data_IF_677625393440
#
_entry.id   IF_677625393440
#
_cell.length_a   1.000
_cell.length_b   1.000
_cell.length_c   1.000
_cell.angle_alpha   90.00
_cell.angle_beta   90.00
_cell.angle_gamma   90.00
#
_symmetry.space_group_name_H-M   'P 1'
#
loop_
_entity.id
_entity.type
_entity.pdbx_description
1 polymer ?
#
# COMPACT_ATOMS: atom_id res chain seq x y z
N UNK A 1 51.70 42.69 -23.84
CA UNK A 1 51.28 41.96 -23.36
C UNK A 1 49.94 41.35 -24.00
N UNK A 2 49.92 39.74 -24.41
CA UNK A 2 48.50 39.95 -25.41
C UNK A 2 46.99 39.11 -24.78
N UNK A 3 46.12 39.78 -25.43
CA UNK A 3 45.05 39.12 -24.04
C UNK A 3 44.74 37.76 -25.10
N UNK A 4 44.38 36.30 -24.24
CA UNK A 4 44.04 35.21 -24.46
C UNK A 4 43.01 34.61 -24.28
N UNK A 5 41.68 34.66 -24.80
CA UNK A 5 40.75 34.12 -24.06
C UNK A 5 40.24 32.76 -24.31
N UNK A 6 40.90 31.79 -23.39
CA UNK A 6 40.08 30.40 -23.37
C UNK A 6 39.28 29.30 -22.76
N UNK A 7 38.45 29.56 -22.43
CA UNK A 7 37.51 29.05 -21.57
C UNK A 7 37.98 27.78 -21.10
N UNK A 8 38.18 27.65 -19.95
CA UNK A 8 38.11 26.48 -19.41
C UNK A 8 37.36 25.69 -18.84
N UNK A 9 37.12 24.75 -19.92
CA UNK A 9 36.16 23.88 -19.43
C UNK A 9 36.30 22.89 -18.19
N UNK A 10 35.00 23.15 -17.74
CA UNK A 10 34.37 21.86 -16.58
C UNK A 10 34.27 20.75 -17.28
N UNK A 11 35.12 19.88 -17.11
CA UNK A 11 34.79 18.68 -17.66
C UNK A 11 35.17 17.67 -16.19
N UNK A 12 34.17 17.19 -15.71
CA UNK A 12 34.24 15.71 -14.99
C UNK A 12 35.25 14.91 -14.30
N UNK A 13 35.81 15.30 -13.30
CA UNK A 13 36.57 14.66 -12.42
C UNK A 13 35.93 13.01 -12.48
N UNK A 14 37.14 12.17 -12.63
CA UNK A 14 37.14 10.48 -13.09
C UNK A 14 37.18 10.46 -11.44
N UNK A 15 36.06 9.94 -10.89
CA UNK A 15 35.70 9.04 -9.69
C UNK A 15 34.56 7.86 -10.10
N UNK A 16 35.33 6.69 -10.30
CA UNK A 16 35.09 5.35 -10.17
C UNK A 16 34.18 5.15 -9.16
N UNK A 17 32.90 4.90 -9.18
CA UNK A 17 32.05 4.32 -8.65
C UNK A 17 31.82 2.50 -9.44
N UNK A 18 31.96 2.15 -8.09
CA UNK A 18 31.94 0.69 -8.57
C UNK A 18 30.93 -0.29 -8.61
N UNK A 19 30.01 -0.39 -9.81
CA UNK A 19 28.85 -1.54 -10.12
C UNK A 19 28.79 -2.56 -8.53
N UNK A 20 27.95 -2.53 -7.70
CA UNK A 20 27.35 -4.02 -6.88
C UNK A 20 26.93 -4.45 -7.55
N UNK A 21 27.71 -5.53 -7.76
CA UNK A 21 27.11 -6.95 -8.28
C UNK A 21 25.77 -7.24 -7.54
N UNK A 22 24.62 -7.43 -7.98
CA UNK A 22 23.27 -7.81 -7.05
C UNK A 22 23.65 -9.56 -7.85
N UNK A 23 23.89 -10.30 -7.02
CA UNK A 23 24.24 -11.89 -6.66
C UNK A 23 22.77 -12.66 -6.83
N UNK A 24 21.71 -12.44 -7.97
CA UNK A 24 20.78 -13.35 -7.28
C UNK A 24 20.80 -15.10 -7.10
N UNK A 25 20.65 -14.77 -5.73
CA UNK A 25 20.85 -16.25 -5.71
C UNK A 25 19.52 -17.18 -6.13
N UNK A 26 19.64 -17.94 -7.02
CA UNK A 26 18.32 -18.71 -7.66
C UNK A 26 18.28 -19.84 -6.45
N UNK A 27 17.20 -19.85 -5.67
CA UNK A 27 16.94 -20.98 -5.13
C UNK A 27 16.13 -22.16 -6.10
N UNK A 28 17.27 -23.01 -6.29
CA UNK A 28 16.51 -23.92 -7.74
C UNK A 28 15.59 -24.74 -6.19
N UNK A 29 14.29 -25.02 -6.59
CA UNK A 29 13.75 -25.84 -5.99
C UNK A 29 13.66 -27.30 -7.00
N UNK A 30 14.33 -28.16 -6.68
CA UNK A 30 14.42 -29.45 -7.18
C UNK A 30 12.61 -30.53 -7.23
N UNK A 31 11.97 -30.10 -8.12
CA UNK A 31 10.83 -31.32 -8.76
C UNK A 31 11.51 -32.57 -8.97
N UNK A 32 11.54 -33.26 -8.02
CA UNK A 32 12.06 -34.61 -9.32
C UNK A 32 10.82 -35.20 -9.37
N UNK A 33 10.65 -34.44 -10.96
CA UNK A 33 9.78 -35.80 -12.08
C UNK A 33 10.04 -36.41 -12.45
N UNK A 34 9.45 -37.92 -11.76
CA UNK A 34 9.46 -39.43 -11.75
C UNK A 34 8.63 -39.46 -13.21
N UNK A 35 10.08 -40.07 -14.29
CA UNK A 35 9.04 -40.42 -15.85
C UNK A 35 8.21 -41.15 -15.65
N UNK A 36 7.29 -40.66 -16.29
CA UNK A 36 6.40 -41.65 -16.76
C UNK A 36 6.36 -41.86 -18.27
N UNK A 37 7.23 -43.04 -18.59
CA UNK A 37 7.31 -43.78 -20.17
C UNK A 37 6.44 -44.00 -20.51
N UNK A 38 5.94 -43.52 -21.57
CA UNK A 38 5.07 -43.59 -22.54
C UNK A 38 5.17 -45.42 -23.19
N UNK A 39 4.41 -45.81 -23.07
CA UNK A 39 3.84 -47.07 -24.33
C UNK A 39 2.28 -46.91 -24.74
N UNK A 40 1.98 -46.98 -26.14
CA UNK A 40 1.29 -47.00 -26.90
C UNK A 40 1.93 -47.81 -27.84
N UNK A 41 1.47 -48.73 -27.99
CA UNK A 41 1.54 -49.73 -28.72
C UNK A 41 0.66 -49.62 -30.17
N UNK A 42 1.13 -49.65 -31.24
CA UNK A 42 0.56 -49.08 -32.70
C UNK A 42 -0.20 -50.53 -32.90
N UNK A 43 -1.52 -50.91 -32.92
CA UNK A 43 -2.22 -51.77 -33.52
C UNK A 43 -2.84 -51.05 -34.32
N UNK A 44 -2.89 -51.48 -35.92
CA UNK A 44 -3.98 -50.79 -37.10
C UNK A 44 -4.92 -51.96 -37.25
N UNK A 45 -5.99 -51.54 -37.42
CA UNK A 45 -7.23 -51.90 -37.94
C UNK A 45 -8.16 -50.58 -39.10
N UNK A 46 -8.02 -51.12 -39.87
CA UNK A 46 -9.39 -50.07 -40.99
C UNK A 46 -11.08 -50.83 -40.79
N UNK A 47 -11.52 -49.96 -40.67
CA UNK A 47 -12.85 -50.11 -41.22
C UNK A 47 -14.08 -48.94 -40.48
N UNK A 48 -14.59 -47.51 -41.86
CA UNK A 48 -15.55 -47.75 -41.75
C UNK A 48 -16.82 -46.62 -40.44
N UNK A 49 -16.31 -45.07 -40.81
CA UNK A 49 -18.15 -44.40 -40.48
C UNK A 49 -17.73 -43.36 -39.83
N UNK A 50 -17.74 -42.03 -40.11
CA UNK A 50 -18.59 -40.85 -39.47
C UNK A 50 -18.40 -40.95 -38.30
N UNK A 51 -17.65 -39.72 -38.05
CA UNK A 51 -17.29 -38.64 -36.97
C UNK A 51 -16.25 -38.72 -36.69
N UNK A 52 -15.81 -37.56 -37.14
CA UNK A 52 -14.75 -36.53 -36.98
C UNK A 52 -14.76 -36.13 -35.42
N UNK A 53 -14.72 -36.43 -34.31
CA UNK A 53 -14.69 -35.88 -32.95
C UNK A 53 -12.92 -35.52 -33.31
N UNK A 54 -13.12 -34.12 -33.24
CA UNK A 54 -12.63 -32.84 -33.55
C UNK A 54 -11.83 -32.65 -31.78
N UNK A 55 -10.91 -34.04 -31.32
CA UNK A 55 -10.36 -33.94 -30.00
C UNK A 55 -9.81 -32.92 -29.82
N UNK A 56 -10.23 -31.26 -29.44
CA UNK A 56 -9.08 -30.47 -29.08
C UNK A 56 -8.60 -30.77 -27.92
N UNK A 57 -7.76 -30.91 -27.75
CA UNK A 57 -6.74 -31.34 -26.80
C UNK A 57 -6.28 -29.81 -26.53
N UNK A 58 -6.66 -29.38 -25.50
CA UNK A 58 -5.99 -27.96 -25.01
C UNK A 58 -4.96 -28.52 -24.10
N UNK A 59 -3.45 -29.00 -25.03
CA UNK A 59 -2.49 -28.87 -23.99
C UNK A 59 -2.00 -27.26 -23.53
N UNK A 60 -2.52 -27.30 -22.77
CA UNK A 60 -1.92 -26.51 -21.89
C UNK A 60 -0.59 -26.26 -21.02
N UNK A 61 0.37 -26.16 -21.48
CA UNK A 61 1.88 -26.14 -21.26
C UNK A 61 1.85 -25.02 -20.24
N UNK A 62 1.76 -26.09 -19.00
CA UNK A 62 2.00 -25.29 -17.76
C UNK A 62 3.19 -25.04 -17.34
N UNK A 63 3.76 -24.09 -18.22
CA UNK A 63 4.77 -22.86 -17.57
C UNK A 63 5.06 -21.86 -16.96
N UNK A 64 6.05 -21.60 -16.35
CA UNK A 64 6.27 -20.48 -14.94
C UNK A 64 5.66 -19.42 -15.43
N UNK A 65 5.24 -19.16 -16.53
CA UNK A 65 5.02 -17.68 -17.00
C UNK A 65 3.26 -17.94 -16.90
N UNK A 66 2.96 -19.18 -17.39
CA UNK A 66 1.29 -19.11 -17.28
C UNK A 66 0.84 -19.54 -15.64
N UNK A 67 1.86 -20.15 -14.83
CA UNK A 67 1.83 -19.91 -13.85
C UNK A 67 1.64 -18.76 -12.36
N UNK A 68 2.92 -17.96 -12.79
CA UNK A 68 2.67 -16.30 -12.45
C UNK A 68 1.44 -15.38 -13.23
N UNK A 69 0.92 -15.90 -14.35
CA UNK A 69 0.04 -15.25 -14.44
C UNK A 69 -1.50 -15.55 -13.89
N UNK A 70 -1.68 -16.49 -13.70
CA UNK A 70 -2.91 -17.09 -12.65
C UNK A 70 -2.65 -16.72 -11.64
N UNK A 71 -1.56 -16.65 -10.87
CA UNK A 71 -1.23 -16.05 -9.63
C UNK A 71 -1.75 -14.11 -9.22
N UNK A 72 -1.15 -13.92 -10.65
CA UNK A 72 -1.14 -12.50 -10.33
C UNK A 72 -2.89 -12.24 -10.79
N UNK A 73 -3.74 -12.33 -11.65
CA UNK A 73 -4.95 -12.81 -11.84
C UNK A 73 -5.52 -12.86 -10.73
N UNK A 74 -5.15 -14.30 -10.17
CA UNK A 74 -6.19 -14.16 -8.76
C UNK A 74 -5.65 -13.56 -7.43
N UNK A 75 -4.43 -12.99 -7.40
CA UNK A 75 -4.38 -11.93 -6.01
C UNK A 75 -4.98 -10.53 -6.94
N UNK A 76 -4.78 -10.13 -7.96
CA UNK A 76 -5.75 -8.76 -8.15
C UNK A 76 -7.51 -9.42 -8.19
N UNK A 77 -7.91 -10.80 -8.37
CA UNK A 77 -9.28 -10.71 -7.99
C UNK A 77 -9.61 -10.68 -6.63
N UNK A 78 -8.90 -10.98 -5.54
CA UNK A 78 -8.71 -10.96 -4.43
C UNK A 78 -8.92 -9.89 -3.80
N UNK A 79 -8.15 -9.06 -4.21
CA UNK A 79 -7.71 -7.93 -3.34
C UNK A 79 -8.95 -6.31 -4.43
N UNK A 80 -9.21 -6.79 -5.20
CA UNK A 80 -10.40 -5.95 -5.77
C UNK A 80 -11.73 -6.37 -4.80
N UNK A 81 -12.23 -7.84 -4.57
CA UNK A 81 -13.27 -8.37 -4.04
C UNK A 81 -13.03 -7.61 -2.45
N UNK A 82 -11.58 -7.47 -1.46
CA UNK A 82 -11.61 -6.73 -0.34
C UNK A 82 -12.02 -5.40 -0.19
N UNK A 83 -11.33 -4.28 -1.24
CA UNK A 83 -11.35 -3.10 -1.50
C UNK A 83 -13.01 -3.16 -2.00
N UNK A 84 -13.81 -4.18 -2.90
CA UNK A 84 -15.38 -4.04 -2.79
C UNK A 84 -15.94 -4.01 -1.54
N UNK A 85 -15.70 -4.84 -0.50
CA UNK A 85 -15.97 -5.18 0.85
C UNK A 85 -15.90 -3.49 1.97
N UNK A 86 -14.69 -3.22 1.38
CA UNK A 86 -14.46 -2.17 2.13
C UNK A 86 -15.20 -0.64 1.29
N UNK A 87 -15.85 -0.70 0.13
CA UNK A 87 -16.72 0.08 -0.02
C UNK A 87 -15.93 0.96 -1.26
N UNK A 88 -14.89 0.83 -1.93
CA UNK A 88 -13.70 1.27 -2.84
C UNK A 88 -14.25 1.10 -4.09
N UNK A 89 -15.11 1.57 -4.63
CA UNK A 89 -15.51 2.20 -6.49
C UNK A 89 -14.23 1.09 -7.15
N UNK A 90 -12.86 2.27 -6.63
CA UNK A 90 -12.13 1.82 -7.85
C UNK A 90 -11.14 0.46 -7.65
N UNK A 91 -10.75 -0.39 -8.82
CA UNK A 91 -10.01 -1.30 -8.62
C UNK A 91 -8.77 -0.88 -8.35
N UNK A 92 -7.69 -2.07 -8.09
CA UNK A 92 -6.34 -1.83 -7.16
C UNK A 92 -5.85 -1.55 -8.61
N UNK A 93 -5.96 -2.04 -10.05
CA UNK A 93 -4.97 -1.64 -10.89
C UNK A 93 -5.27 0.36 -11.19
N UNK A 94 -6.92 0.51 -11.24
CA UNK A 94 -6.57 1.99 -11.45
C UNK A 94 -6.39 3.15 -10.09
N UNK A 95 -6.19 2.07 -9.01
CA UNK A 95 -5.65 2.85 -7.59
C UNK A 95 -4.04 3.04 -8.11
N UNK A 96 -3.34 1.91 -8.18
CA UNK A 96 -2.05 2.40 -8.72
C UNK A 96 -1.54 3.12 -9.75
N UNK A 97 -2.84 2.88 -10.70
CA UNK A 97 -2.81 4.19 -12.23
C UNK A 97 -2.81 5.54 -11.72
N UNK A 98 -3.53 5.44 -10.66
CA UNK A 98 -3.65 7.17 -9.91
C UNK A 98 -2.44 7.50 -9.75
N UNK A 99 -1.09 7.48 -9.43
CA UNK A 99 -0.23 7.58 -9.06
C UNK A 99 -0.60 8.06 -7.73
N UNK A 100 -1.37 7.73 -7.05
CA UNK A 100 -1.37 8.10 -5.39
C UNK A 100 -0.10 7.04 -4.86
N UNK A 101 0.21 7.48 -3.64
CA UNK A 101 1.59 7.31 -2.87
C UNK A 101 0.92 6.77 -1.98
N UNK A 102 1.00 5.52 -1.89
CA UNK A 102 0.68 3.80 -0.58
C UNK A 102 1.94 3.77 0.27
N UNK A 103 2.55 4.79 0.17
CA UNK A 103 3.70 4.75 1.94
C UNK A 103 2.83 4.63 2.89
N UNK A 104 3.68 4.39 3.57
CA UNK A 104 2.64 4.28 5.42
C UNK A 104 3.00 5.84 5.33
N UNK A 105 3.58 6.87 5.16
CA UNK A 105 3.56 8.49 5.61
C UNK A 105 2.64 9.13 5.08
N UNK A 106 2.41 8.59 3.60
CA UNK A 106 1.51 9.60 2.78
C UNK A 106 0.12 8.99 3.31
N UNK A 107 -0.27 7.99 3.66
CA UNK A 107 -1.59 7.19 4.10
C UNK A 107 -2.05 7.54 5.57
N UNK A 108 -0.77 7.42 6.22
CA UNK A 108 -1.39 8.09 7.44
C UNK A 108 -2.18 9.72 7.62
N UNK A 109 -0.74 10.17 7.03
CA UNK A 109 -1.40 11.76 6.33
C UNK A 109 -2.93 11.93 6.59
N UNK A 110 -3.07 11.22 5.46
CA UNK A 110 -4.06 11.46 4.69
C UNK A 110 -5.62 10.66 5.69
N UNK A 111 -4.40 10.19 6.46
CA UNK A 111 -6.43 9.78 7.95
C UNK A 111 -6.36 10.90 8.63
N UNK A 112 -4.94 11.30 9.11
CA UNK A 112 -5.15 12.15 10.44
C UNK A 112 -5.59 13.28 9.64
N UNK A 113 -5.67 14.14 8.41
CA UNK A 113 -5.82 14.81 7.75
C UNK A 113 -7.57 14.85 7.79
N UNK A 114 -8.38 13.49 7.17
CA UNK A 114 -9.41 13.18 7.21
C UNK A 114 -10.10 13.16 8.76
N UNK A 115 -9.41 12.66 9.54
CA UNK A 115 -10.26 12.57 10.78
C UNK A 115 -10.27 14.24 11.53
N UNK A 116 -8.94 14.81 11.47
CA UNK A 116 -8.85 16.07 11.98
C UNK A 116 -9.70 17.20 11.88
N UNK A 117 -10.26 17.25 10.40
CA UNK A 117 -11.27 17.97 9.53
C UNK A 117 -12.38 17.96 10.63
N UNK A 118 -12.74 17.38 11.16
CA UNK A 118 -14.34 17.14 11.91
C UNK A 118 -13.98 18.37 13.16
N UNK A 119 -12.94 18.39 13.39
CA UNK A 119 -12.72 18.94 14.62
C UNK A 119 -13.47 20.11 15.24
N UNK A 120 -13.72 20.94 13.82
CA UNK A 120 -14.48 22.26 14.16
C UNK A 120 -16.26 22.23 14.11
N UNK A 121 -16.59 20.76 13.47
CA UNK A 121 -18.02 20.50 13.45
C UNK A 121 -18.14 20.02 15.16
N UNK A 122 -17.18 18.73 15.32
CA UNK A 122 -17.46 18.73 16.95
C UNK A 122 -17.68 19.69 17.89
N UNK A 123 -16.57 20.41 17.72
CA UNK A 123 -16.44 21.81 19.04
C UNK A 123 -17.81 22.83 19.15
N UNK A 124 -18.81 22.88 18.04
CA UNK A 124 -20.29 23.36 17.48
C UNK A 124 -21.09 22.82 18.17
N UNK A 125 -20.94 21.51 18.23
CA UNK A 125 -21.44 20.36 18.78
C UNK A 125 -21.55 19.85 20.31
N UNK A 126 -20.54 20.07 20.96
CA UNK A 126 -19.96 20.85 22.17
C UNK A 126 -19.64 22.24 23.01
N UNK A 127 -20.79 22.95 22.40
CA UNK A 127 -20.20 24.35 22.77
C UNK A 127 -20.42 24.82 24.65
N UNK A 128 -21.52 23.71 25.15
CA UNK A 128 -21.49 23.90 26.66
C UNK A 128 -20.53 23.08 27.28
N UNK A 129 -19.51 22.32 26.80
CA UNK A 129 -18.35 22.31 27.27
C UNK A 129 -17.46 22.91 27.40
N UNK A 130 -16.12 23.20 28.31
CA UNK A 130 -14.92 23.73 28.43
C UNK A 130 -13.50 23.42 27.59
N UNK A 131 -13.16 24.05 26.90
CA UNK A 131 -11.97 24.00 25.42
C UNK A 131 -12.00 22.45 25.60
N UNK A 132 -10.75 22.52 27.00
CA UNK A 132 -10.00 21.51 27.17
C UNK A 132 -10.73 19.84 27.05
N UNK A 133 -11.90 19.75 27.56
CA UNK A 133 -12.64 18.64 27.58
C UNK A 133 -12.97 18.64 26.13
N UNK A 134 -13.26 19.40 25.44
CA UNK A 134 -13.52 19.10 24.07
C UNK A 134 -12.81 18.61 23.51
N UNK A 135 -11.58 19.15 23.34
CA UNK A 135 -10.23 18.53 22.69
C UNK A 135 -9.77 17.19 22.85
N UNK A 136 -9.79 16.80 24.49
CA UNK A 136 -9.57 15.50 25.30
C UNK A 136 -11.06 14.33 24.64
N UNK A 137 -11.85 15.14 24.77
CA UNK A 137 -13.07 14.43 23.88
C UNK A 137 -13.19 13.50 22.48
N UNK A 138 -12.57 14.74 21.65
CA UNK A 138 -12.11 14.49 20.23
C UNK A 138 -10.66 13.62 20.08
N UNK A 139 -10.05 13.76 20.75
CA UNK A 139 -9.11 12.92 20.38
C UNK A 139 -9.18 11.65 20.55
N UNK A 140 -9.88 10.88 22.21
CA UNK A 140 -10.55 9.73 22.36
C UNK A 140 -11.00 8.88 21.67
N UNK A 141 -12.23 10.11 20.83
CA UNK A 141 -13.28 9.71 20.15
C UNK A 141 -12.40 9.33 18.37
N UNK A 142 -11.41 10.03 18.12
CA UNK A 142 -11.13 9.43 16.64
C UNK A 142 -9.90 8.61 16.87
N UNK A 143 -9.07 8.58 17.84
CA UNK A 143 -8.06 7.24 17.90
C UNK A 143 -9.13 6.14 17.99
N UNK A 144 -10.04 6.01 18.99
CA UNK A 144 -10.98 4.63 19.02
C UNK A 144 -11.52 4.21 17.69
N UNK A 145 -11.92 5.36 16.61
CA UNK A 145 -12.85 5.14 15.84
C UNK A 145 -11.69 4.80 14.65
N UNK A 146 -10.08 5.33 14.46
CA UNK A 146 -8.99 4.59 14.02
C UNK A 146 -8.42 3.49 14.54
N UNK A 147 -8.37 2.43 15.55
CA UNK A 147 -8.40 1.78 16.14
C UNK A 147 -9.58 0.55 15.41
N UNK A 148 -10.59 0.97 15.86
CA UNK A 148 -11.59 -0.12 15.08
C UNK A 148 -11.35 -0.52 13.61
N UNK A 149 -11.47 1.00 12.82
CA UNK A 149 -11.13 0.74 11.79
C UNK A 149 -9.54 0.00 11.23
N UNK A 150 -8.57 0.10 11.33
CA UNK A 150 -7.43 -0.62 11.55
C UNK A 150 -8.05 -2.26 11.55
N UNK A 151 -8.24 -2.37 12.71
CA UNK A 151 -8.55 -3.81 13.17
C UNK A 151 -9.34 -4.41 12.53
N UNK A 152 -10.63 -4.16 11.75
CA UNK A 152 -11.29 -4.56 10.56
C UNK A 152 -10.55 -4.40 8.95
N UNK A 153 -9.26 -3.75 9.10
CA UNK A 153 -8.49 -3.56 7.48
C UNK A 153 -7.66 -4.46 7.62
N UNK A 154 -7.27 -4.69 9.22
CA UNK A 154 -6.60 -6.40 9.07
C UNK A 154 -7.01 -7.11 8.88
N UNK A 155 -8.18 -7.12 9.15
CA UNK A 155 -8.95 -8.43 9.30
C UNK A 155 -9.59 -8.75 7.57
N UNK A 156 -9.87 -7.86 7.01
CA UNK A 156 -10.06 -7.94 5.58
C UNK A 156 -8.80 -7.96 4.75
N UNK A 157 -7.31 -7.74 5.22
CA UNK A 157 -6.30 -7.82 4.51
C UNK A 157 -5.54 -9.49 5.06
N UNK A 158 -6.14 -10.18 6.12
CA UNK A 158 -5.37 -10.85 6.61
C UNK A 158 -4.40 -11.93 5.90
N UNK A 159 -5.63 -12.26 4.84
CA UNK A 159 -5.13 -13.59 3.83
C UNK A 159 -4.08 -12.62 2.66
N UNK A 160 -3.54 -11.70 2.82
CA UNK A 160 -2.75 -10.62 2.11
C UNK A 160 -1.17 -11.03 2.91
N UNK A 161 -1.38 -10.21 4.44
CA UNK A 161 -0.34 -9.92 5.48
C UNK A 161 0.26 -11.54 5.54
N UNK A 162 -0.13 -12.57 5.65
CA UNK A 162 0.51 -13.93 6.00
C UNK A 162 0.96 -14.10 4.66
N UNK A 163 0.88 -13.89 3.57
CA UNK A 163 1.85 -13.62 2.32
C UNK A 163 2.78 -13.07 2.18
N UNK A 164 3.32 -11.51 3.17
CA UNK A 164 4.32 -10.89 2.96
C UNK A 164 4.56 -9.91 4.33
N UNK A 165 5.77 -10.43 5.26
CA UNK A 165 5.76 -9.47 6.08
C UNK A 165 6.05 -8.03 5.98
N UNK A 166 6.54 -7.34 4.70
CA UNK A 166 6.62 -6.16 4.64
C UNK A 166 5.45 -5.49 4.47
N UNK A 167 4.39 -6.14 4.06
CA UNK A 167 2.57 -5.95 4.13
C UNK A 167 2.27 -5.74 5.96
N UNK A 168 2.20 -6.27 6.73
CA UNK A 168 2.30 -6.37 8.14
C UNK A 168 2.91 -5.44 8.82
N UNK A 169 4.14 -5.05 8.17
CA UNK A 169 5.25 -4.32 8.92
C UNK A 169 4.62 -2.13 8.25
N UNK A 170 4.00 -2.52 6.87
CA UNK A 170 3.20 -0.88 6.64
C UNK A 170 2.32 -0.83 6.72
N UNK A 171 1.56 -1.99 7.62
CA UNK A 171 0.02 -1.28 7.95
C UNK A 171 0.51 -1.17 9.64
N UNK A 172 1.33 -2.13 10.20
CA UNK A 172 1.63 -1.44 11.60
C UNK A 172 2.20 -0.09 11.80
N UNK A 173 3.30 0.58 10.61
CA UNK A 173 3.79 1.73 10.55
C UNK A 173 2.81 2.68 10.11
N UNK A 174 1.96 2.47 9.28
CA UNK A 174 0.62 3.38 8.76
C UNK A 174 -0.12 3.68 10.43
N UNK A 175 -0.26 2.49 11.10
CA UNK A 175 -1.09 3.05 11.87
C UNK A 175 -0.41 3.75 13.52
N UNK A 176 0.98 3.40 13.54
CA UNK A 176 1.81 4.18 14.46
C UNK A 176 2.07 5.69 13.92
N UNK A 177 1.98 5.44 12.55
CA UNK A 177 2.28 7.30 12.03
C UNK A 177 1.05 8.39 11.88
N UNK A 178 -0.10 7.35 12.39
CA UNK A 178 -1.59 7.52 11.85
C UNK A 178 -1.72 8.07 13.78
N UNK A 179 -1.52 7.12 14.98
CA UNK A 179 -1.70 7.72 15.98
C UNK A 179 -1.00 8.85 16.49
N UNK A 180 0.43 8.87 16.16
CA UNK A 180 1.28 10.31 16.41
C UNK A 180 0.92 11.25 15.99
N UNK A 181 0.70 11.14 14.51
CA UNK A 181 0.03 12.40 14.01
C UNK A 181 -1.74 13.19 14.93
N UNK A 182 -2.29 12.27 15.17
CA UNK A 182 -3.71 12.38 15.84
C UNK A 182 -2.75 13.18 17.64
N UNK A 183 -2.18 12.49 18.50
CA UNK A 183 -1.47 13.27 19.04
C UNK A 183 -0.34 14.62 19.02
N UNK A 184 -0.21 14.72 17.26
CA UNK A 184 0.51 15.97 17.16
C UNK A 184 -0.06 17.12 17.12
N UNK A 185 -1.29 16.79 16.50
CA UNK A 185 -2.83 17.43 15.89
C UNK A 185 -3.54 18.11 17.36
N UNK A 186 -3.43 17.32 18.60
CA UNK A 186 -4.29 17.47 20.10
C UNK A 186 -3.03 18.84 20.41
N UNK A 187 -1.48 18.25 20.41
CA UNK A 187 -0.90 19.35 21.20
C UNK A 187 -0.87 20.65 20.39
N UNK A 188 -1.03 20.75 18.90
CA UNK A 188 -1.15 21.94 18.32
C UNK A 188 -2.50 22.46 18.68
N UNK A 189 -3.58 21.93 18.82
CA UNK A 189 -4.54 22.53 19.63
C UNK A 189 -4.50 23.22 20.72
N UNK A 190 -3.79 22.46 21.63
CA UNK A 190 -3.70 23.24 23.22
C UNK A 190 -2.30 23.94 23.32
N UNK A 191 -1.79 24.18 21.96
CA UNK A 191 -0.74 25.33 22.23
C UNK A 191 -1.44 26.61 21.58
N UNK A 192 -2.21 26.32 20.26
CA UNK A 192 -3.17 27.72 19.72
C UNK A 192 -4.18 28.02 20.76
N UNK A 193 -4.58 27.24 21.80
CA UNK A 193 -5.34 27.89 22.60
C UNK A 193 -4.53 28.69 24.12
N UNK A 194 -3.55 27.80 24.40
CA UNK A 194 -2.74 28.54 25.42
C UNK A 194 -2.25 30.14 25.13
N UNK A 195 -1.61 29.89 23.79
CA UNK A 195 -1.04 31.73 22.94
C UNK A 195 -2.41 32.80 23.26
N UNK A 196 -3.90 31.99 22.48
CA UNK A 196 -5.19 33.28 22.52
C UNK A 196 -5.63 33.63 23.59
N UNK A 197 -5.01 32.64 24.80
CA UNK A 197 -5.44 33.07 26.19
C UNK A 197 -4.37 33.98 26.96
N UNK A 198 -3.07 34.40 26.46
CA UNK A 198 -1.93 35.08 26.20
C UNK A 198 -2.39 36.64 25.38
N UNK A 199 -2.78 36.21 24.40
CA UNK A 199 -2.73 37.58 23.31
C UNK A 199 -4.01 38.59 24.10
N UNK A 200 -4.78 38.13 24.56
CA UNK A 200 -6.19 38.60 25.18
C UNK A 200 -5.68 39.32 26.58
N UNK A 201 -4.95 38.51 27.37
CA UNK A 201 -4.55 39.35 28.80
C UNK A 201 -3.80 40.62 28.32
N UNK A 202 -2.52 40.21 27.09
CA UNK A 202 -2.07 41.71 26.93
C UNK A 202 -2.87 42.55 26.25
N UNK A 203 -4.11 42.35 25.61
CA UNK A 203 -5.46 43.56 25.10
C UNK A 203 -5.89 44.00 26.30
N UNK A 204 -6.36 43.12 27.27
CA UNK A 204 -7.04 44.02 28.25
C UNK A 204 -6.36 44.45 29.32
N UNK A 205 -5.12 44.89 28.95
CA UNK A 205 -4.48 45.93 30.01
C UNK A 205 -3.71 47.01 29.74
N UNK A 206 -4.61 47.30 28.54
CA UNK A 206 -4.08 49.22 27.88
C UNK A 206 -5.53 49.97 28.21
#
# INVERSE_FOLDING_TARGET
MNIGTTQSQSLINSMQFSSSTVTQSATRMQFSSSAMTQSATARKSPIGGVGSLDKVEVGTKVDGNFVNRVLQDSLEDRLNSALETAGVEMSAGELLASGMDFSPEATATRIVDFATSFYSAYQMNHESDEGGAKLEGFVTLIKGAVEEGFAGARELLGGFSEMSKEVEDDIDETFDLTMKGIDAFADEQRQLEAQAEEELQEMGAI
#
